data_IF_703083060040
#
_entry.id   IF_703083060040
#
_cell.length_a   1.000
_cell.length_b   1.000
_cell.length_c   1.000
_cell.angle_alpha   90.00
_cell.angle_beta   90.00
_cell.angle_gamma   90.00
#
_symmetry.space_group_name_H-M   'P 1'
#
loop_
_entity.id
_entity.type
_entity.pdbx_description
1 polymer ?
2 polymer ?
3 non-polymer ?
4 water ?
#
# COMPACT_ATOMS: atom_id res chain seq x y z
N UNK A 1 -10.79 15.67 3.26
CA UNK A 1 -10.40 15.49 4.65
C UNK A 1 -8.89 15.29 4.82
N UNK A 2 -8.39 15.52 6.03
CA UNK A 2 -7.03 15.12 6.41
C UNK A 2 -7.14 13.84 7.21
N UNK A 3 -6.36 12.84 6.81
CA UNK A 3 -6.42 11.53 7.43
C UNK A 3 -5.06 11.22 8.07
N UNK A 4 -5.07 11.00 9.40
CA UNK A 4 -3.88 10.52 10.07
C UNK A 4 -3.79 9.02 9.83
N UNK A 5 -2.66 8.43 10.15
CA UNK A 5 -2.38 7.07 9.73
C UNK A 5 -2.20 6.12 10.89
N UNK A 6 -2.67 6.54 12.07
CA UNK A 6 -2.63 5.69 13.26
C UNK A 6 -3.54 4.45 13.13
N UNK A 7 -4.64 4.60 12.39
CA UNK A 7 -5.50 3.48 11.98
C UNK A 7 -5.43 3.31 10.46
N UNK A 8 -5.88 2.15 9.98
CA UNK A 8 -6.03 1.94 8.55
C UNK A 8 -6.90 3.04 7.96
N UNK A 9 -6.49 3.62 6.82
CA UNK A 9 -7.28 4.68 6.19
C UNK A 9 -8.43 4.09 5.37
N UNK A 10 -9.43 3.59 6.11
CA UNK A 10 -10.61 2.97 5.51
C UNK A 10 -11.67 4.04 5.29
N UNK A 11 -12.23 4.06 4.08
CA UNK A 11 -13.29 4.99 3.73
C UNK A 11 -14.45 4.22 3.12
N UNK A 12 -15.63 4.83 3.10
CA UNK A 12 -16.75 4.27 2.38
C UNK A 12 -16.68 4.71 0.91
N UNK A 13 -16.81 3.76 0.00
CA UNK A 13 -16.91 4.09 -1.42
C UNK A 13 -18.30 3.69 -1.94
N UNK A 14 -18.75 4.40 -2.98
CA UNK A 14 -19.99 4.08 -3.66
C UNK A 14 -19.68 3.66 -5.09
N UNK A 15 -20.14 2.47 -5.45
CA UNK A 15 -19.85 1.86 -6.73
C UNK A 15 -21.09 1.09 -7.16
N UNK A 16 -21.70 1.52 -8.27
CA UNK A 16 -22.99 1.00 -8.71
C UNK A 16 -24.10 1.17 -7.69
N UNK A 17 -24.14 2.32 -7.01
CA UNK A 17 -25.09 2.55 -5.95
C UNK A 17 -24.83 1.83 -4.62
N UNK A 18 -23.99 0.79 -4.63
CA UNK A 18 -23.65 0.05 -3.41
C UNK A 18 -22.56 0.77 -2.61
N UNK A 19 -22.67 0.69 -1.28
CA UNK A 19 -21.64 1.24 -0.40
C UNK A 19 -20.75 0.10 0.08
N UNK A 20 -19.45 0.31 -0.04
CA UNK A 20 -18.47 -0.66 0.44
C UNK A 20 -17.34 0.06 1.16
N UNK A 21 -16.61 -0.67 2.00
CA UNK A 21 -15.44 -0.13 2.68
C UNK A 21 -14.21 -0.39 1.80
N UNK A 22 -13.29 0.56 1.76
CA UNK A 22 -12.06 0.41 0.99
C UNK A 22 -10.90 1.12 1.65
N UNK A 23 -9.70 0.66 1.33
CA UNK A 23 -8.47 1.18 1.92
C UNK A 23 -7.76 2.10 0.93
N UNK A 24 -7.48 3.33 1.34
CA UNK A 24 -6.73 4.26 0.52
C UNK A 24 -5.27 3.82 0.57
N UNK A 25 -4.75 3.37 -0.56
CA UNK A 25 -3.44 2.72 -0.62
C UNK A 25 -2.49 3.41 -1.63
N UNK A 26 -1.67 4.33 -1.10
CA UNK A 26 -0.71 5.08 -1.91
C UNK A 26 0.34 4.18 -2.57
N UNK A 27 0.55 2.99 -2.00
CA UNK A 27 1.51 2.05 -2.56
C UNK A 27 1.03 1.27 -3.76
N UNK A 28 -0.27 1.33 -4.07
CA UNK A 28 -0.86 0.56 -5.18
C UNK A 28 -1.00 1.42 -6.42
N UNK A 29 -0.44 0.94 -7.55
CA UNK A 29 -0.68 1.57 -8.85
C UNK A 29 -2.16 1.53 -9.23
N UNK A 30 -2.79 0.39 -8.95
CA UNK A 30 -4.13 0.11 -9.44
C UNK A 30 -5.11 -0.04 -8.29
N UNK A 31 -6.39 0.01 -8.65
CA UNK A 31 -7.49 -0.16 -7.72
C UNK A 31 -8.00 -1.59 -7.85
N UNK A 32 -8.08 -2.29 -6.72
CA UNK A 32 -8.45 -3.70 -6.71
C UNK A 32 -9.60 -3.90 -5.75
N UNK A 33 -10.67 -4.52 -6.25
CA UNK A 33 -11.91 -4.65 -5.51
C UNK A 33 -12.38 -6.09 -5.45
N UNK A 34 -13.03 -6.43 -4.34
CA UNK A 34 -13.59 -7.75 -4.11
C UNK A 34 -14.59 -8.14 -5.19
N UNK A 35 -14.82 -9.45 -5.29
CA UNK A 35 -15.81 -10.02 -6.20
C UNK A 35 -17.09 -9.22 -6.14
N UNK A 36 -17.51 -8.70 -7.29
CA UNK A 36 -18.77 -7.99 -7.40
C UNK A 36 -19.25 -8.08 -8.84
N UNK A 37 -20.48 -7.65 -9.07
CA UNK A 37 -21.09 -7.67 -10.39
C UNK A 37 -21.05 -6.29 -11.01
N UNK A 38 -20.06 -6.04 -11.85
CA UNK A 38 -20.05 -4.84 -12.68
C UNK A 38 -20.58 -5.19 -14.06
N UNK A 39 -21.28 -4.24 -14.69
CA UNK A 39 -21.86 -4.50 -16.00
C UNK A 39 -20.84 -4.31 -17.12
N UNK A 40 -21.07 -4.99 -18.23
CA UNK A 40 -20.30 -4.76 -19.44
C UNK A 40 -19.04 -5.60 -19.53
N UNK A 41 -18.14 -5.17 -20.41
CA UNK A 41 -17.00 -5.98 -20.81
C UNK A 41 -15.76 -5.73 -19.96
N UNK A 42 -14.92 -6.76 -19.90
CA UNK A 42 -13.69 -6.72 -19.11
C UNK A 42 -12.57 -7.44 -19.84
N UNK A 43 -11.34 -7.18 -19.40
CA UNK A 43 -10.15 -7.81 -19.96
C UNK A 43 -9.46 -8.63 -18.85
N UNK A 44 -8.98 -9.83 -19.19
CA UNK A 44 -8.31 -10.67 -18.19
C UNK A 44 -6.94 -10.11 -17.81
N UNK A 45 -6.58 -10.17 -16.54
CA UNK A 45 -5.31 -9.62 -16.10
C UNK A 45 -4.75 -10.41 -14.95
N UNK A 46 -3.46 -10.21 -14.71
CA UNK A 46 -2.70 -10.91 -13.70
C UNK A 46 -2.08 -9.85 -12.80
N UNK A 47 -2.19 -9.99 -11.49
CA UNK A 47 -1.43 -9.14 -10.58
C UNK A 47 -0.54 -9.96 -9.64
N UNK A 48 0.73 -9.57 -9.60
CA UNK A 48 1.75 -10.27 -8.84
C UNK A 48 1.75 -9.95 -7.37
N UNK A 49 2.03 -10.96 -6.56
CA UNK A 49 2.29 -10.79 -5.14
C UNK A 49 3.40 -11.72 -4.72
N UNK A 50 3.51 -11.96 -3.42
CA UNK A 50 4.53 -12.86 -2.91
C UNK A 50 4.25 -14.28 -3.36
N UNK A 51 5.19 -14.82 -4.14
CA UNK A 51 5.16 -16.23 -4.53
C UNK A 51 4.11 -16.60 -5.56
N UNK A 52 3.65 -15.64 -6.34
CA UNK A 52 2.67 -15.95 -7.39
C UNK A 52 1.80 -14.79 -7.84
N UNK A 53 0.72 -15.15 -8.53
CA UNK A 53 -0.12 -14.16 -9.20
C UNK A 53 -1.59 -14.47 -8.94
N UNK A 54 -2.41 -13.43 -8.95
CA UNK A 54 -3.84 -13.53 -8.78
C UNK A 54 -4.53 -13.11 -10.09
N UNK A 55 -5.50 -13.92 -10.51
CA UNK A 55 -6.27 -13.62 -11.71
C UNK A 55 -7.36 -12.61 -11.39
N UNK A 56 -7.45 -11.56 -12.21
CA UNK A 56 -8.46 -10.52 -11.99
C UNK A 56 -9.10 -10.08 -13.31
N UNK A 57 -10.22 -9.37 -13.20
CA UNK A 57 -10.94 -8.82 -14.34
C UNK A 57 -10.80 -7.31 -14.33
N UNK A 58 -10.32 -6.75 -15.42
CA UNK A 58 -10.09 -5.31 -15.55
C UNK A 58 -11.27 -4.67 -16.26
N UNK A 59 -11.93 -3.74 -15.57
CA UNK A 59 -13.04 -2.98 -16.13
C UNK A 59 -12.63 -1.52 -16.24
N UNK A 60 -12.83 -0.93 -17.42
CA UNK A 60 -12.52 0.49 -17.64
C UNK A 60 -13.71 1.37 -17.35
N UNK A 61 -13.43 2.64 -17.09
CA UNK A 61 -14.46 3.69 -16.98
C UNK A 61 -15.57 3.38 -15.96
N UNK A 62 -15.17 3.00 -14.74
CA UNK A 62 -16.10 2.74 -13.65
C UNK A 62 -16.18 3.97 -12.75
N UNK A 63 -17.40 4.37 -12.42
CA UNK A 63 -17.64 5.52 -11.54
C UNK A 63 -17.54 5.06 -10.07
N UNK A 64 -16.63 5.68 -9.32
CA UNK A 64 -16.53 5.45 -7.88
C UNK A 64 -16.58 6.80 -7.15
N UNK A 65 -17.42 6.88 -6.12
CA UNK A 65 -17.51 8.09 -5.30
C UNK A 65 -16.79 7.85 -3.98
N UNK A 66 -15.94 8.79 -3.59
CA UNK A 66 -15.14 8.70 -2.36
C UNK A 66 -15.18 10.04 -1.62
N UNK A 67 -15.74 10.04 -0.41
CA UNK A 67 -15.87 11.26 0.39
C UNK A 67 -16.28 12.47 -0.43
N UNK A 68 -17.31 12.30 -1.26
CA UNK A 68 -17.84 13.38 -2.07
C UNK A 68 -17.15 13.59 -3.42
N UNK A 69 -16.00 12.96 -3.62
CA UNK A 69 -15.28 13.07 -4.88
C UNK A 69 -15.77 11.98 -5.82
N UNK A 70 -16.04 12.34 -7.07
CA UNK A 70 -16.45 11.36 -8.08
C UNK A 70 -15.29 11.08 -9.02
N UNK A 71 -14.78 9.85 -8.98
CA UNK A 71 -13.70 9.42 -9.86
C UNK A 71 -14.23 8.40 -10.86
N UNK A 72 -13.70 8.45 -12.08
CA UNK A 72 -14.00 7.47 -13.12
C UNK A 72 -12.68 6.85 -13.54
N UNK A 73 -12.59 5.52 -13.50
CA UNK A 73 -11.32 4.87 -13.79
C UNK A 73 -11.39 3.38 -13.92
N UNK A 74 -10.21 2.79 -14.08
CA UNK A 74 -10.07 1.37 -14.27
C UNK A 74 -10.02 0.69 -12.92
N UNK A 75 -10.77 -0.40 -12.77
CA UNK A 75 -10.74 -1.20 -11.55
C UNK A 75 -10.43 -2.66 -11.89
N UNK A 76 -9.70 -3.33 -11.01
CA UNK A 76 -9.43 -4.74 -11.14
C UNK A 76 -10.28 -5.48 -10.12
N UNK A 77 -11.04 -6.48 -10.58
CA UNK A 77 -11.95 -7.20 -9.71
C UNK A 77 -11.41 -8.61 -9.52
N UNK A 78 -11.36 -9.03 -8.25
CA UNK A 78 -10.77 -10.32 -7.92
C UNK A 78 -10.93 -10.69 -6.45
N UNK A 79 -10.40 -11.87 -6.07
CA UNK A 79 -10.55 -12.37 -4.70
C UNK A 79 -9.58 -11.68 -3.74
N UNK A 80 -9.65 -10.35 -3.68
CA UNK A 80 -8.90 -9.60 -2.68
C UNK A 80 -9.70 -9.63 -1.40
N UNK A 81 -9.02 -9.84 -0.26
CA UNK A 81 -9.70 -9.77 1.02
C UNK A 81 -10.01 -8.33 1.44
N UNK A 82 -9.35 -7.34 0.84
CA UNK A 82 -9.62 -5.96 1.15
C UNK A 82 -9.67 -5.12 -0.14
N UNK A 83 -10.64 -4.22 -0.20
CA UNK A 83 -10.78 -3.32 -1.33
C UNK A 83 -9.70 -2.26 -1.22
N UNK A 84 -8.99 -2.04 -2.32
CA UNK A 84 -7.80 -1.20 -2.36
C UNK A 84 -8.01 -0.08 -3.35
N UNK A 85 -8.02 1.16 -2.88
CA UNK A 85 -8.05 2.30 -3.77
C UNK A 85 -6.61 2.70 -4.11
N UNK A 86 -6.24 2.56 -5.38
CA UNK A 86 -4.87 2.84 -5.83
C UNK A 86 -4.67 4.22 -6.43
N UNK A 87 -3.45 4.50 -6.87
CA UNK A 87 -3.08 5.83 -7.34
C UNK A 87 -3.89 6.32 -8.53
N UNK A 88 -4.36 5.40 -9.37
CA UNK A 88 -5.15 5.80 -10.53
C UNK A 88 -6.40 6.59 -10.14
N UNK A 89 -7.01 6.26 -9.00
CA UNK A 89 -8.16 7.00 -8.48
C UNK A 89 -7.75 8.04 -7.44
N UNK A 90 -6.71 7.77 -6.66
CA UNK A 90 -6.27 8.72 -5.63
C UNK A 90 -5.84 10.06 -6.23
N UNK A 91 -5.18 10.01 -7.39
CA UNK A 91 -4.81 11.21 -8.10
C UNK A 91 -6.03 11.99 -8.60
N UNK A 92 -7.08 11.28 -9.00
CA UNK A 92 -8.31 11.94 -9.44
C UNK A 92 -9.05 12.70 -8.34
N UNK A 93 -8.91 12.27 -7.09
CA UNK A 93 -9.54 13.00 -5.99
C UNK A 93 -8.63 14.04 -5.33
N UNK A 94 -7.41 14.19 -5.82
CA UNK A 94 -6.51 15.25 -5.35
C UNK A 94 -5.70 14.83 -4.13
N UNK A 95 -5.50 13.53 -3.98
CA UNK A 95 -4.88 13.00 -2.79
C UNK A 95 -3.36 13.21 -2.78
N UNK A 96 -2.83 13.74 -1.69
CA UNK A 96 -1.38 13.87 -1.49
C UNK A 96 -0.95 13.34 -0.13
N UNK A 97 0.33 13.00 -0.04
CA UNK A 97 0.96 12.66 1.24
C UNK A 97 1.74 13.87 1.74
N UNK A 98 1.65 14.12 3.04
CA UNK A 98 2.26 15.31 3.64
C UNK A 98 2.91 14.99 4.97
N UNK A 99 4.16 15.39 5.12
CA UNK A 99 4.86 15.29 6.40
C UNK A 99 6.00 16.28 6.49
N UNK B 1 7.69 17.40 3.30
CA UNK B 1 7.31 17.69 1.92
C UNK B 1 5.90 17.25 1.57
N UNK B 2 5.42 17.70 0.41
CA UNK B 2 4.17 17.21 -0.16
C UNK B 2 4.53 16.24 -1.27
N UNK B 3 4.03 15.01 -1.17
CA UNK B 3 4.27 14.01 -2.17
C UNK B 3 2.98 13.76 -2.94
N UNK B 4 3.05 13.95 -4.25
CA UNK B 4 1.91 13.71 -5.13
C UNK B 4 1.94 12.26 -5.60
N UNK B 5 0.85 11.81 -6.20
CA UNK B 5 0.70 10.39 -6.51
C UNK B 5 0.62 10.14 -8.01
N UNK B 6 1.07 11.12 -8.81
CA UNK B 6 1.14 10.96 -10.26
C UNK B 6 2.18 9.90 -10.61
N UNK B 7 3.22 9.81 -9.78
CA UNK B 7 4.17 8.70 -9.81
C UNK B 7 4.10 7.94 -8.50
N UNK B 8 4.73 6.75 -8.47
CA UNK B 8 4.86 5.99 -7.22
C UNK B 8 5.54 6.86 -6.18
N UNK B 9 5.06 6.84 -4.92
CA UNK B 9 5.71 7.63 -3.90
C UNK B 9 6.95 6.93 -3.35
N UNK B 10 7.98 6.85 -4.18
CA UNK B 10 9.26 6.25 -3.81
C UNK B 10 10.16 7.32 -3.25
N UNK B 11 10.75 7.06 -2.09
CA UNK B 11 11.65 8.02 -1.46
C UNK B 11 12.93 7.34 -1.01
N UNK B 12 13.92 8.15 -0.68
CA UNK B 12 15.19 7.67 -0.20
C UNK B 12 15.06 7.40 1.30
N UNK B 13 15.56 6.23 1.70
CA UNK B 13 15.63 5.89 3.10
C UNK B 13 17.07 5.51 3.45
N UNK B 14 17.40 5.64 4.73
CA UNK B 14 18.71 5.25 5.21
C UNK B 14 18.49 4.39 6.45
N UNK B 15 19.12 3.22 6.43
CA UNK B 15 18.96 2.26 7.50
C UNK B 15 20.22 1.42 7.55
N UNK B 16 20.78 1.28 8.76
CA UNK B 16 22.06 0.57 8.95
C UNK B 16 23.20 1.18 8.15
N UNK B 17 23.22 2.51 8.04
CA UNK B 17 24.20 3.21 7.20
C UNK B 17 24.06 3.08 5.69
N UNK B 18 23.02 2.41 5.22
CA UNK B 18 22.83 2.17 3.78
C UNK B 18 21.65 2.97 3.25
N UNK B 19 21.79 3.49 2.04
CA UNK B 19 20.70 4.18 1.35
C UNK B 19 19.94 3.20 0.48
N UNK B 20 18.62 3.29 0.50
CA UNK B 20 17.77 2.51 -0.40
C UNK B 20 16.57 3.34 -0.84
N UNK B 21 15.76 2.77 -1.73
CA UNK B 21 14.52 3.39 -2.16
C UNK B 21 13.39 2.60 -1.54
N UNK B 22 12.34 3.29 -1.12
CA UNK B 22 11.20 2.61 -0.54
C UNK B 22 9.90 3.34 -0.85
N UNK B 23 8.83 2.56 -0.93
CA UNK B 23 7.51 3.04 -1.26
C UNK B 23 6.74 3.44 0.01
N UNK B 24 6.29 4.70 0.07
CA UNK B 24 5.41 5.12 1.14
C UNK B 24 4.00 4.56 0.87
N UNK B 25 3.57 3.63 1.73
CA UNK B 25 2.36 2.83 1.50
C UNK B 25 1.37 2.98 2.64
N UNK B 26 0.38 3.83 2.44
CA UNK B 26 -0.64 4.05 3.44
C UNK B 26 -1.51 2.82 3.70
N UNK B 27 -1.55 1.89 2.75
CA UNK B 27 -2.31 0.66 2.91
C UNK B 27 -1.63 -0.42 3.73
N UNK B 28 -0.32 -0.29 3.96
CA UNK B 28 0.41 -1.29 4.72
C UNK B 28 0.44 -0.96 6.22
N UNK B 29 0.10 -1.94 7.06
CA UNK B 29 0.27 -1.80 8.51
C UNK B 29 1.76 -1.70 8.87
N UNK B 30 2.56 -2.48 8.15
CA UNK B 30 3.91 -2.81 8.56
C UNK B 30 4.92 -2.44 7.48
N UNK B 31 6.19 -2.45 7.88
CA UNK B 31 7.31 -2.08 7.00
C UNK B 31 8.14 -3.31 6.63
N UNK B 32 8.30 -3.54 5.32
CA UNK B 32 8.98 -4.73 4.81
C UNK B 32 10.08 -4.29 3.84
N UNK B 33 11.31 -4.73 4.12
CA UNK B 33 12.48 -4.31 3.35
C UNK B 33 13.25 -5.51 2.79
N UNK B 34 13.87 -5.28 1.62
CA UNK B 34 14.71 -6.28 0.95
C UNK B 34 15.84 -6.77 1.84
N UNK B 35 16.31 -7.97 1.55
CA UNK B 35 17.40 -8.59 2.29
C UNK B 35 18.56 -7.62 2.34
N UNK B 36 19.26 -7.65 3.46
CA UNK B 36 20.10 -6.56 3.88
C UNK B 36 20.89 -7.02 5.11
N UNK B 37 22.16 -6.66 5.16
CA UNK B 37 22.96 -6.89 6.35
C UNK B 37 22.64 -5.79 7.35
N UNK B 38 22.02 -6.15 8.47
CA UNK B 38 21.70 -5.21 9.55
C UNK B 38 22.24 -5.77 10.85
N UNK B 39 22.96 -4.93 11.62
CA UNK B 39 23.45 -5.43 12.89
C UNK B 39 22.33 -5.53 13.91
N UNK B 40 22.54 -6.31 14.96
CA UNK B 40 21.64 -6.30 16.09
C UNK B 40 20.72 -7.50 16.13
N UNK B 41 19.91 -7.53 17.19
CA UNK B 41 19.04 -8.66 17.49
C UNK B 41 17.78 -8.59 16.66
N UNK B 42 17.26 -9.76 16.32
CA UNK B 42 16.03 -9.86 15.55
C UNK B 42 15.29 -11.10 15.96
N UNK B 43 14.01 -11.16 15.59
CA UNK B 43 13.18 -12.33 15.84
C UNK B 43 12.69 -12.93 14.52
N UNK B 44 12.76 -14.26 14.39
CA UNK B 44 12.24 -14.87 13.17
C UNK B 44 10.72 -14.73 13.11
N UNK B 45 10.20 -14.53 11.89
CA UNK B 45 8.77 -14.37 11.67
C UNK B 45 8.41 -15.02 10.32
N UNK B 46 7.19 -15.54 10.22
CA UNK B 46 6.66 -16.18 9.01
C UNK B 46 5.48 -15.36 8.53
N UNK B 47 5.32 -15.19 7.22
CA UNK B 47 4.15 -14.51 6.67
C UNK B 47 3.59 -15.32 5.50
N UNK B 48 2.27 -15.54 5.50
CA UNK B 48 1.62 -16.31 4.43
C UNK B 48 1.23 -15.47 3.22
N UNK B 49 1.85 -15.74 2.08
CA UNK B 49 1.53 -15.05 0.82
C UNK B 49 0.64 -15.87 -0.09
N UNK B 50 0.72 -15.61 -1.40
CA UNK B 50 -0.12 -16.30 -2.38
C UNK B 50 0.25 -17.76 -2.49
N UNK B 51 1.47 -18.03 -2.95
CA UNK B 51 1.91 -19.39 -3.24
C UNK B 51 2.39 -20.14 -2.01
N UNK B 52 2.67 -19.38 -0.96
CA UNK B 52 3.24 -19.95 0.23
C UNK B 52 3.70 -18.89 1.20
N UNK B 53 4.46 -19.33 2.18
CA UNK B 53 4.94 -18.47 3.23
C UNK B 53 6.33 -17.99 2.91
N UNK B 54 6.64 -16.78 3.37
CA UNK B 54 8.02 -16.31 3.42
C UNK B 54 8.46 -16.17 4.88
N UNK B 55 9.74 -16.43 5.12
CA UNK B 55 10.40 -16.16 6.39
C UNK B 55 11.11 -14.83 6.29
N UNK B 56 10.97 -14.03 7.34
CA UNK B 56 11.61 -12.73 7.45
C UNK B 56 12.25 -12.58 8.82
N UNK B 57 13.08 -11.55 8.96
CA UNK B 57 13.67 -11.20 10.24
C UNK B 57 13.05 -9.91 10.73
N UNK B 58 12.46 -9.96 11.93
CA UNK B 58 11.86 -8.81 12.55
C UNK B 58 12.88 -8.11 13.44
N UNK B 59 13.13 -6.84 13.12
CA UNK B 59 13.98 -5.99 13.94
C UNK B 59 13.11 -4.92 14.61
N UNK B 60 13.12 -4.87 15.94
CA UNK B 60 12.42 -3.82 16.69
C UNK B 60 13.33 -2.69 17.13
N UNK B 61 12.72 -1.53 17.39
CA UNK B 61 13.43 -0.33 17.88
C UNK B 61 14.61 0.08 17.01
N UNK B 62 14.40 0.00 15.70
CA UNK B 62 15.39 0.34 14.70
C UNK B 62 15.24 1.82 14.31
N UNK B 63 16.36 2.49 14.12
CA UNK B 63 16.34 3.89 13.67
C UNK B 63 16.42 3.89 12.15
N UNK B 64 15.49 4.57 11.50
CA UNK B 64 15.49 4.65 10.05
C UNK B 64 15.21 6.10 9.65
N UNK B 65 15.90 6.60 8.63
CA UNK B 65 15.63 7.92 8.09
C UNK B 65 14.81 7.77 6.84
N UNK B 66 13.72 8.52 6.76
CA UNK B 66 12.79 8.43 5.65
C UNK B 66 12.68 9.83 5.09
N UNK B 67 13.22 10.01 3.89
CA UNK B 67 13.17 11.29 3.21
C UNK B 67 13.61 12.38 4.21
N UNK B 68 14.73 12.11 4.90
CA UNK B 68 15.30 13.05 5.86
C UNK B 68 14.81 13.02 7.30
N UNK B 69 13.64 12.42 7.54
CA UNK B 69 13.04 12.39 8.87
C UNK B 69 13.41 11.12 9.61
N UNK B 70 13.96 11.26 10.82
CA UNK B 70 14.32 10.10 11.63
C UNK B 70 13.07 9.47 12.23
N UNK B 71 13.03 8.14 12.23
CA UNK B 71 11.90 7.40 12.77
C UNK B 71 12.38 6.14 13.43
N UNK B 72 11.66 5.72 14.47
CA UNK B 72 11.99 4.52 15.20
C UNK B 72 10.83 3.56 15.13
N UNK B 73 11.11 2.30 14.82
CA UNK B 73 10.08 1.29 14.76
C UNK B 73 10.56 -0.06 14.31
N UNK B 74 9.60 -0.90 13.98
CA UNK B 74 9.84 -2.28 13.58
C UNK B 74 9.97 -2.37 12.06
N UNK B 75 10.98 -3.10 11.61
CA UNK B 75 11.12 -3.43 10.20
C UNK B 75 11.27 -4.93 10.05
N UNK B 76 10.64 -5.47 9.01
CA UNK B 76 10.74 -6.86 8.63
C UNK B 76 11.65 -6.96 7.39
N UNK B 77 12.67 -7.81 7.45
CA UNK B 77 13.65 -7.94 6.38
C UNK B 77 13.57 -9.33 5.77
N UNK B 78 13.40 -9.39 4.45
CA UNK B 78 13.29 -10.66 3.76
C UNK B 78 13.10 -10.53 2.26
N UNK B 79 12.67 -11.62 1.60
CA UNK B 79 12.58 -11.63 0.15
C UNK B 79 11.36 -10.89 -0.42
N UNK B 80 11.30 -9.58 -0.19
CA UNK B 80 10.23 -8.79 -0.76
C UNK B 80 10.69 -8.20 -2.10
N UNK B 81 9.78 -8.15 -3.10
CA UNK B 81 10.15 -7.54 -4.39
C UNK B 81 10.25 -6.01 -4.35
N UNK B 82 9.69 -5.38 -3.32
CA UNK B 82 9.75 -3.93 -3.19
C UNK B 82 9.81 -3.55 -1.71
N UNK B 83 10.58 -2.51 -1.43
CA UNK B 83 10.67 -1.95 -0.10
C UNK B 83 9.41 -1.11 0.18
N UNK B 84 8.76 -1.44 1.30
CA UNK B 84 7.49 -0.86 1.69
C UNK B 84 7.66 -0.20 3.05
N UNK B 85 7.35 1.09 3.13
CA UNK B 85 7.23 1.79 4.40
C UNK B 85 5.75 1.83 4.73
N UNK B 86 5.39 1.17 5.82
CA UNK B 86 3.99 1.13 6.26
C UNK B 86 3.68 2.13 7.36
N UNK B 87 2.43 2.07 7.83
CA UNK B 87 1.88 3.04 8.75
C UNK B 87 2.64 3.12 10.08
N UNK B 88 3.25 2.01 10.51
CA UNK B 88 4.00 1.99 11.76
C UNK B 88 5.14 3.02 11.78
N UNK B 89 5.70 3.32 10.60
CA UNK B 89 6.71 4.36 10.46
C UNK B 89 6.17 5.68 9.90
N UNK B 90 5.14 5.62 9.05
CA UNK B 90 4.54 6.84 8.50
C UNK B 90 3.99 7.74 9.60
N UNK B 91 3.43 7.14 10.65
CA UNK B 91 2.93 7.91 11.80
C UNK B 91 4.08 8.61 12.52
N UNK B 92 5.24 7.94 12.59
CA UNK B 92 6.40 8.48 13.28
C UNK B 92 7.05 9.67 12.61
N UNK B 93 6.83 9.85 11.30
CA UNK B 93 7.30 11.03 10.59
C UNK B 93 6.20 12.09 10.43
N UNK B 94 5.01 11.81 10.98
CA UNK B 94 3.92 12.77 10.97
C UNK B 94 3.19 12.83 9.65
N UNK B 95 3.18 11.71 8.93
CA UNK B 95 2.59 11.66 7.59
C UNK B 95 1.08 11.64 7.65
N UNK B 96 0.44 12.50 6.87
CA UNK B 96 -1.01 12.49 6.71
C UNK B 96 -1.40 12.31 5.24
N UNK B 97 -2.61 11.78 5.03
CA UNK B 97 -3.24 11.74 3.72
C UNK B 97 -4.20 12.91 3.64
N UNK B 98 -4.15 13.65 2.52
CA UNK B 98 -4.94 14.87 2.37
C UNK B 98 -5.55 14.96 1.00
N UNK B 99 -6.86 15.19 0.95
CA UNK B 99 -7.56 15.51 -0.31
C UNK B 99 -8.78 16.38 -0.05
N UNK C 1 0.95 -7.13 7.21
CA UNK C 1 -0.21 -6.74 6.43
C UNK C 1 0.21 -5.69 5.40
N UNK C 2 0.42 -6.16 4.18
CA UNK C 2 0.82 -5.32 3.03
C UNK C 2 0.02 -5.75 1.80
N UNK C 3 -1.16 -5.14 1.59
CA UNK C 3 -2.05 -5.55 0.49
C UNK C 3 -1.40 -5.58 -0.90
N UNK C 4 -0.52 -4.64 -1.22
CA UNK C 4 0.11 -4.67 -2.57
C UNK C 4 1.09 -5.83 -2.78
N UNK C 5 1.55 -6.45 -1.70
CA UNK C 5 2.36 -7.66 -1.80
C UNK C 5 1.49 -8.92 -1.63
N UNK C 6 0.19 -8.74 -1.46
CA UNK C 6 -0.73 -9.83 -1.11
C UNK C 6 -0.29 -10.59 0.16
N UNK C 7 0.10 -9.83 1.17
CA UNK C 7 0.50 -10.35 2.47
C UNK C 7 -0.50 -9.89 3.52
#
# INVERSE_FOLDING_TARGET
PQITLWQRPLVTIKIGGQLKEALLDTGADDTVLEEMNLPGRWKPKMIGGIGGFIKVRQYDQILIEICGHKAIGTVLVGPTPVNIIGRNLLTQIGCTLNF
PQITLWQRPLVTIKIGGQLKEALLDTGADDTVLEEMNLPGRWKPKMIGGIGGFIKVRQYDQILIEICGHKAIGTVLVGPTPVNIIGRNLLTQIGCTLNF
FVPVLWLXX
#
